data_IF_754686192967
#
_entry.id   IF_754686192967
#
_cell.length_a   1.000
_cell.length_b   1.000
_cell.length_c   1.000
_cell.angle_alpha   90.00
_cell.angle_beta   90.00
_cell.angle_gamma   90.00
#
_symmetry.space_group_name_H-M   'P 1'
#
loop_
_entity.id
_entity.type
_entity.pdbx_description
1 polymer ?
#
# COMPACT_ATOMS: atom_id res chain seq x y z
N UNK A 1 -2.41 -12.93 -24.06
CA UNK A 1 -2.56 -11.48 -24.07
C UNK A 1 -1.80 -10.97 -22.93
N UNK A 2 -1.37 -9.73 -23.32
CA UNK A 2 -0.84 -9.01 -22.15
C UNK A 2 -1.84 -8.22 -20.97
N UNK A 3 -1.49 -8.52 -19.47
CA UNK A 3 -2.05 -7.78 -18.35
C UNK A 3 -2.87 -6.68 -18.58
N UNK A 4 -3.93 -6.88 -18.01
CA UNK A 4 -4.55 -5.33 -18.24
C UNK A 4 -4.33 -4.04 -16.88
N UNK A 5 -3.22 -3.48 -16.99
CA UNK A 5 -2.94 -2.32 -15.79
C UNK A 5 -3.95 -1.23 -16.06
N UNK A 6 -4.42 -0.94 -16.70
CA UNK A 6 -5.80 0.17 -16.77
C UNK A 6 -6.82 -0.46 -16.15
N UNK A 7 -7.34 -1.39 -15.95
CA UNK A 7 -8.39 -2.30 -15.34
C UNK A 7 -8.02 -2.79 -14.22
N UNK A 8 -6.62 -3.43 -13.75
CA UNK A 8 -6.47 -2.86 -12.19
C UNK A 8 -6.24 -1.86 -11.61
N UNK A 9 -5.38 -0.59 -11.84
CA UNK A 9 -5.43 0.80 -11.70
C UNK A 9 -7.52 1.07 -11.21
N UNK A 10 -8.23 0.93 -12.41
CA UNK A 10 -9.69 1.00 -12.01
C UNK A 10 -10.18 0.48 -10.63
N UNK A 11 -9.70 -1.20 -10.90
CA UNK A 11 -10.33 -1.81 -9.73
C UNK A 11 -9.81 -1.17 -8.01
N UNK A 12 -8.23 -1.54 -8.34
CA UNK A 12 -7.72 -1.18 -6.89
C UNK A 12 -8.48 0.47 -6.71
N UNK A 13 -8.37 1.44 -7.62
CA UNK A 13 -8.84 2.76 -6.97
C UNK A 13 -10.51 2.67 -6.23
N UNK A 14 -11.10 1.79 -7.02
CA UNK A 14 -12.39 1.41 -6.33
C UNK A 14 -12.61 1.04 -5.40
N UNK A 15 -11.67 0.37 -4.89
CA UNK A 15 -11.38 -0.91 -3.74
C UNK A 15 -11.02 -0.16 -2.31
N UNK A 16 -9.86 0.69 -3.14
CA UNK A 16 -9.01 2.26 -2.17
C UNK A 16 -10.64 2.77 -1.73
N UNK A 17 -11.23 3.20 -2.29
CA UNK A 17 -12.33 4.25 -2.21
C UNK A 17 -13.74 3.67 -1.37
N UNK A 18 -13.61 2.65 -1.65
CA UNK A 18 -14.70 1.83 -1.07
C UNK A 18 -14.33 1.48 0.25
N UNK A 19 -13.34 1.28 0.76
CA UNK A 19 -12.26 1.07 2.01
C UNK A 19 -12.56 2.02 2.87
N UNK A 20 -11.62 3.35 2.46
CA UNK A 20 -12.09 4.96 3.24
C UNK A 20 -13.47 5.24 2.83
N UNK A 21 -14.08 4.85 2.17
CA UNK A 21 -15.79 5.09 2.74
C UNK A 21 -16.48 3.90 4.17
N UNK A 22 -16.21 3.46 4.20
CA UNK A 22 -16.29 2.10 5.14
C UNK A 22 -15.51 2.59 6.17
N UNK A 23 -14.45 3.59 6.41
CA UNK A 23 -13.82 4.13 7.99
C UNK A 23 -14.32 5.43 8.31
N UNK A 24 -15.32 6.35 7.40
CA UNK A 24 -15.80 7.33 7.56
C UNK A 24 -16.01 8.38 8.79
N UNK A 25 -17.13 6.51 9.80
CA UNK A 25 -17.05 7.13 11.47
C UNK A 25 -15.76 7.34 11.60
N UNK A 26 -14.18 6.64 11.76
CA UNK A 26 -12.71 7.25 11.88
C UNK A 26 -11.92 8.31 11.46
N UNK A 27 -12.72 8.74 10.52
CA UNK A 27 -12.41 9.66 9.96
C UNK A 27 -11.11 10.65 10.50
N UNK A 28 -11.73 11.20 11.94
CA UNK A 28 -10.55 12.14 12.45
C UNK A 28 -9.83 11.60 13.27
N UNK A 29 -9.66 10.29 13.83
CA UNK A 29 -8.95 9.49 14.56
C UNK A 29 -7.66 8.48 13.38
N UNK A 30 -8.27 8.24 11.94
CA UNK A 30 -7.41 7.68 11.24
C UNK A 30 -6.15 8.43 10.56
N UNK A 31 -5.23 7.80 10.67
CA UNK A 31 -3.42 8.86 10.01
C UNK A 31 -3.12 8.47 9.28
N UNK A 32 -3.28 7.25 8.78
CA UNK A 32 -2.30 6.68 7.54
C UNK A 32 -3.13 5.54 7.10
N UNK A 33 -3.12 5.15 5.64
CA UNK A 33 -3.27 4.10 4.87
C UNK A 33 -2.38 4.45 3.94
N UNK A 34 -2.06 2.82 4.03
CA UNK A 34 -1.36 1.88 2.50
C UNK A 34 -1.70 1.05 1.63
N UNK A 35 -1.37 0.83 0.72
CA UNK A 35 -1.66 -0.49 -0.22
C UNK A 35 -0.29 -1.15 -0.25
N UNK A 36 -0.50 -2.28 0.59
CA UNK A 36 0.49 -3.27 0.44
C UNK A 36 0.69 -4.36 -0.28
N UNK A 37 1.65 -4.34 -1.40
CA UNK A 37 1.92 -5.22 -2.07
C UNK A 37 3.48 -6.29 -1.77
N UNK A 38 2.45 -7.55 -2.37
CA UNK A 38 3.49 -8.22 -1.58
C UNK A 38 3.56 -9.52 -2.95
N UNK A 39 4.61 -9.66 -3.74
CA UNK A 39 5.13 -10.12 -4.95
C UNK A 39 5.01 -12.08 -4.88
N UNK A 40 5.83 -11.88 -3.54
CA UNK A 40 6.03 -13.21 -3.29
C UNK A 40 4.99 -14.07 -2.89
N UNK A 41 3.89 -13.54 -2.32
CA UNK A 41 2.69 -14.73 -1.77
C UNK A 41 1.33 -14.52 -3.10
N UNK A 42 0.61 -15.84 -2.35
CA UNK A 42 -1.07 -16.04 -2.82
C UNK A 42 -1.82 -14.48 -2.86
N UNK A 43 -1.68 -13.57 -1.82
CA UNK A 43 -2.03 -12.54 -2.03
C UNK A 43 -1.22 -11.47 -2.23
N UNK A 44 -1.56 -10.95 -3.19
CA UNK A 44 -0.80 -9.91 -3.92
C UNK A 44 -0.85 -8.12 -3.24
N UNK A 45 -2.49 -7.96 -2.90
CA UNK A 45 -2.85 -6.37 -2.59
C UNK A 45 -3.67 -6.80 -1.21
N UNK A 46 -3.05 -6.21 -0.43
CA UNK A 46 -4.18 -5.55 0.61
C UNK A 46 -3.93 -4.17 0.92
N UNK A 47 -5.21 -3.29 1.34
CA UNK A 47 -4.96 -2.29 2.31
C UNK A 47 -4.82 -1.90 3.76
N UNK A 48 -4.03 -1.44 4.07
CA UNK A 48 -4.06 -1.52 5.32
C UNK A 48 -4.30 0.43 6.17
N UNK A 49 -4.85 0.11 7.27
CA UNK A 49 -4.46 1.70 8.11
C UNK A 49 -4.47 1.52 9.12
N UNK A 50 -4.17 2.86 9.76
CA UNK A 50 -3.90 2.99 11.11
C UNK A 50 -4.74 4.23 12.45
N UNK A 51 -5.30 4.03 13.01
CA UNK A 51 -5.93 4.69 13.97
C UNK A 51 -4.69 5.33 15.58
N UNK A 52 -4.82 6.80 15.19
CA UNK A 52 -4.38 7.58 16.61
C UNK A 52 -4.64 6.66 17.87
N UNK A 53 -5.74 6.39 18.45
CA UNK A 53 -6.29 5.27 19.65
C UNK A 53 -5.96 4.15 19.28
N UNK A 54 -5.88 3.27 18.51
CA UNK A 54 -4.89 1.91 18.18
C UNK A 54 -3.53 2.75 18.62
N UNK A 55 -2.73 3.37 18.15
CA UNK A 55 -1.65 3.49 18.30
C UNK A 55 -0.88 3.73 19.80
N UNK A 56 -1.66 4.34 20.54
CA UNK A 56 -2.00 4.43 21.63
C UNK A 56 -2.02 3.34 22.96
N UNK A 57 -2.96 2.32 22.45
CA UNK A 57 -2.80 1.09 22.83
C UNK A 57 -1.31 0.23 22.73
N UNK A 58 -0.73 0.65 21.90
CA UNK A 58 0.52 -0.54 21.50
C UNK A 58 1.31 0.30 22.04
N UNK A 59 1.99 1.48 22.49
CA UNK A 59 2.94 2.29 22.35
C UNK A 59 2.54 3.98 23.06
N UNK A 60 3.47 4.38 24.28
CA UNK A 60 3.61 5.77 24.59
C UNK A 60 4.07 6.16 23.53
N UNK A 61 4.02 7.81 23.63
CA UNK A 61 4.59 8.79 22.75
C UNK A 61 5.94 9.18 22.81
N UNK A 62 6.23 8.73 23.59
CA UNK A 62 7.83 8.80 24.26
C UNK A 62 8.73 7.23 24.49
N UNK A 63 8.09 6.14 23.85
CA UNK A 63 8.85 5.27 23.73
C UNK A 63 9.60 5.36 22.58
N UNK A 64 10.93 4.78 22.51
CA UNK A 64 11.35 4.07 21.52
C UNK A 64 11.18 3.82 20.28
N UNK A 65 9.78 2.88 20.30
CA UNK A 65 9.39 2.04 19.78
C UNK A 65 7.92 2.63 18.91
N UNK A 66 8.13 4.14 19.33
CA UNK A 66 6.65 4.78 19.03
C UNK A 66 6.64 5.23 17.31
N UNK A 67 7.90 5.08 16.53
CA UNK A 67 7.94 5.29 15.36
C UNK A 67 7.71 4.06 14.52
N UNK A 68 8.16 3.14 15.11
CA UNK A 68 7.86 1.18 14.68
C UNK A 68 6.71 1.18 14.75
N UNK A 69 5.72 1.46 15.64
CA UNK A 69 4.70 0.85 15.48
C UNK A 69 3.62 1.99 14.99
N UNK A 70 3.69 3.27 14.73
CA UNK A 70 3.15 4.18 13.88
C UNK A 70 3.07 4.08 12.33
N UNK A 71 4.40 3.67 12.17
CA UNK A 71 4.90 3.49 10.02
C UNK A 71 5.01 1.90 10.02
N UNK A 72 5.05 0.79 10.74
CA UNK A 72 5.07 -0.73 10.72
C UNK A 72 3.57 -0.77 9.94
N UNK A 73 3.52 -1.00 8.72
CA UNK A 73 2.37 -1.21 8.38
C UNK A 73 1.75 -3.14 8.82
N UNK A 74 2.70 -3.57 9.09
CA UNK A 74 2.58 -5.03 9.84
C UNK A 74 1.67 -5.43 11.53
N UNK A 75 1.84 -4.35 11.65
CA UNK A 75 1.32 -4.18 13.15
C UNK A 75 0.30 -3.56 13.60
N UNK A 76 0.01 -2.66 12.10
CA UNK A 76 -1.80 -1.98 11.98
C UNK A 76 -3.24 -2.86 12.48
N UNK A 77 -3.82 -2.58 12.91
CA UNK A 77 -5.41 -2.75 13.09
C UNK A 77 -5.97 -3.22 11.95
N UNK A 78 -6.11 -2.43 11.80
CA UNK A 78 -7.30 -2.36 9.91
C UNK A 78 -6.58 -2.70 9.07
N UNK A 79 -6.89 -4.03 8.54
CA UNK A 79 -6.78 -4.70 7.29
C UNK A 79 -7.74 -4.91 5.98
N UNK A 80 -7.93 -5.07 4.94
CA UNK A 80 -8.55 -5.27 4.03
C UNK A 80 -8.04 -6.06 2.87
N UNK A 81 -7.98 -7.16 2.37
CA UNK A 81 -7.63 -8.14 1.67
C UNK A 81 -8.50 -7.81 -0.26
N UNK A 82 -7.77 -7.37 -0.37
CA UNK A 82 -8.77 -7.10 -2.23
C UNK A 82 -8.04 -8.58 -3.46
N UNK A 83 -9.10 -9.46 -2.68
CA UNK A 83 -8.89 -10.67 -3.19
C UNK A 83 -8.94 -10.88 -4.86
N UNK A 84 -10.21 -10.28 -5.23
CA UNK A 84 -10.75 -9.96 -6.83
C UNK A 84 -9.63 -9.27 -7.40
N UNK A 85 -8.60 -8.85 -7.07
CA UNK A 85 -7.25 -8.24 -7.41
C UNK A 85 -5.89 -9.31 -7.15
N UNK A 86 -5.76 -9.83 -5.94
CA UNK A 86 -5.38 -10.77 -5.41
C UNK A 86 -5.18 -12.08 -6.34
N UNK A 87 -6.29 -12.46 -7.21
CA UNK A 87 -6.76 -13.51 -7.72
C UNK A 87 -6.40 -13.13 -9.04
N UNK A 88 -6.61 -12.12 -9.23
CA UNK A 88 -6.23 -11.74 -11.09
C UNK A 88 -4.85 -11.77 -10.91
N UNK A 89 -3.66 -11.35 -10.36
CA UNK A 89 -2.97 -11.31 -10.49
C UNK A 89 -1.96 -12.03 -10.22
N UNK A 90 -2.25 -13.83 -9.70
CA UNK A 90 -1.82 -14.83 -8.81
C UNK A 90 -2.29 -15.03 -10.32
N UNK A 91 -3.19 -15.54 -10.83
CA UNK A 91 -3.29 -15.91 -12.51
C UNK A 91 -2.62 -15.71 -13.55
N UNK A 92 -2.05 -14.33 -13.55
CA UNK A 92 -0.59 -13.55 -14.20
C UNK A 92 0.34 -14.48 -14.54
N UNK A 93 0.74 -14.48 -12.90
CA UNK A 93 1.89 -14.89 -12.72
C UNK A 93 2.46 -16.55 -12.81
N UNK A 94 1.38 -17.07 -12.51
CA UNK A 94 0.81 -19.01 -13.49
C UNK A 94 0.50 -18.45 -14.27
N UNK A 95 0.54 -17.84 -15.39
CA UNK A 95 0.42 -18.04 -16.86
C UNK A 95 1.84 -17.34 -16.98
N UNK A 96 2.53 -16.65 -16.46
CA UNK A 96 3.58 -15.91 -16.95
C UNK A 96 4.94 -16.99 -16.19
N UNK A 97 4.64 -18.24 -15.23
CA UNK A 97 5.23 -19.26 -14.56
C UNK A 97 5.49 -20.70 -15.49
N UNK A 98 4.11 -20.82 -16.26
CA UNK A 98 4.18 -21.99 -17.12
C UNK A 98 4.21 -21.56 -18.65
N UNK A 99 4.50 -20.08 -18.99
CA UNK A 99 4.52 -20.42 -20.65
C UNK A 99 6.37 -20.02 -20.82
N UNK A 100 7.17 -19.07 -19.70
CA UNK A 100 8.23 -19.24 -19.62
C UNK A 100 9.67 -19.84 -18.62
N UNK A 101 10.53 -20.10 -19.75
CA UNK A 101 11.70 -21.00 -18.81
C UNK A 101 11.76 -20.09 -17.41
N UNK A 102 13.20 -19.92 -16.38
CA UNK A 102 13.24 -19.45 -15.34
C UNK A 102 13.63 -18.30 -15.23
N UNK A 103 14.66 -18.55 -16.31
CA UNK A 103 15.51 -16.54 -16.64
C UNK A 103 14.77 -16.01 -17.00
N UNK A 104 13.93 -16.48 -18.10
CA UNK A 104 12.78 -15.41 -18.85
C UNK A 104 11.50 -14.64 -17.87
N UNK A 105 11.20 -15.98 -17.67
CA UNK A 105 10.43 -15.44 -16.16
C UNK A 105 10.78 -14.55 -15.29
N UNK A 106 12.10 -14.63 -14.16
CA UNK A 106 12.44 -13.60 -13.53
C UNK A 106 12.19 -12.10 -13.91
N UNK A 107 12.57 -11.96 -14.66
CA UNK A 107 12.93 -10.66 -16.21
C UNK A 107 11.59 -10.32 -16.08
N UNK A 108 10.78 -11.24 -16.44
CA UNK A 108 9.45 -10.96 -16.51
C UNK A 108 8.75 -10.37 -15.48
N UNK A 109 8.59 -11.44 -14.51
CA UNK A 109 8.43 -11.07 -13.08
C UNK A 109 8.73 -9.21 -12.90
N UNK A 110 9.98 -9.04 -12.68
CA UNK A 110 10.52 -7.74 -12.05
C UNK A 110 10.06 -6.57 -12.86
N UNK A 111 9.90 -6.92 -14.34
CA UNK A 111 9.15 -5.86 -15.00
C UNK A 111 7.37 -5.50 -14.85
N UNK A 112 6.93 -6.94 -14.20
CA UNK A 112 5.90 -6.97 -13.60
C UNK A 112 5.33 -6.29 -12.10
N UNK A 113 6.26 -6.42 -11.65
CA UNK A 113 6.33 -5.60 -10.35
C UNK A 113 6.13 -4.42 -10.30
N UNK A 114 7.27 -3.64 -10.60
CA UNK A 114 7.49 -2.32 -11.41
C UNK A 114 6.31 -1.63 -11.85
N UNK A 115 5.54 -1.85 -12.90
CA UNK A 115 4.48 -1.86 -13.21
C UNK A 115 3.57 -1.80 -12.22
N UNK A 116 3.35 -2.82 -11.17
CA UNK A 116 2.03 -2.80 -10.32
C UNK A 116 2.30 -1.51 -9.34
N UNK A 117 3.65 -1.60 -8.93
CA UNK A 117 4.38 -0.21 -8.05
C UNK A 117 3.76 1.03 -8.22
N UNK A 118 3.96 0.87 -9.75
CA UNK A 118 3.50 1.98 -10.57
C UNK A 118 2.11 2.45 -10.54
N UNK A 119 1.47 1.57 -11.03
CA UNK A 119 0.06 1.50 -10.41
C UNK A 119 -0.72 1.76 -9.10
N UNK A 120 -0.01 1.35 -7.84
CA UNK A 120 0.10 1.43 -6.63
C UNK A 120 -0.60 3.09 -6.28
N UNK A 121 0.87 3.54 -7.19
CA UNK A 121 1.44 4.74 -6.17
C UNK A 121 0.43 5.93 -7.24
N UNK A 122 -0.46 5.72 -8.47
CA UNK A 122 -1.05 6.27 -8.95
C UNK A 122 -2.81 5.98 -8.41
N UNK A 123 -2.97 5.26 -8.29
CA UNK A 123 -4.08 4.89 -7.15
C UNK A 123 -4.01 5.85 -6.30
N UNK A 124 -2.98 6.06 -5.23
CA UNK A 124 -3.18 6.84 -4.38
C UNK A 124 -3.12 7.94 -4.55
N UNK A 125 -2.32 8.58 -5.67
CA UNK A 125 -2.15 9.83 -6.08
C UNK A 125 -3.91 10.36 -6.67
N UNK A 126 -4.48 9.43 -7.29
CA UNK A 126 -6.30 9.54 -7.80
C UNK A 126 -6.71 9.50 -6.46
N UNK A 127 -6.49 8.82 -5.85
CA UNK A 127 -7.59 9.01 -4.32
C UNK A 127 -7.39 9.75 -3.18
N UNK A 128 -6.62 11.07 -3.39
CA UNK A 128 -6.16 11.69 -3.33
C UNK A 128 -7.08 13.18 -3.82
N UNK A 129 -7.62 12.83 -5.12
CA UNK A 129 -8.54 13.70 -5.64
C UNK A 129 -10.00 13.47 -5.17
N UNK A 130 -9.92 12.62 -4.91
CA UNK A 130 -11.70 12.02 -4.16
C UNK A 130 -12.21 12.74 -2.91
N UNK A 131 -13.39 12.73 -3.37
CA UNK A 131 -14.32 13.60 -2.62
C UNK A 131 -14.53 12.88 -0.91
N UNK A 132 -14.08 11.35 -1.20
CA UNK A 132 -13.82 10.44 0.29
C UNK A 132 -12.66 10.68 0.78
N UNK A 133 -11.33 10.93 0.16
CA UNK A 133 -10.15 11.24 0.88
C UNK A 133 -10.53 12.92 2.00
N UNK A 134 -11.50 14.05 0.47
CA UNK A 134 -11.12 15.02 1.62
C UNK A 134 -11.84 14.79 2.83
N UNK A 135 -12.75 14.13 3.20
CA UNK A 135 -13.93 13.89 4.81
C UNK A 135 -12.69 13.87 5.94
N UNK A 136 -11.34 13.18 5.25
CA UNK A 136 -10.12 12.87 6.54
C UNK A 136 -9.50 13.97 6.83
N UNK A 137 -9.20 14.44 8.24
CA UNK A 137 -8.69 15.80 8.63
C UNK A 137 -7.34 16.15 8.07
N UNK A 138 -6.58 14.74 8.34
CA UNK A 138 -5.37 14.53 7.98
C UNK A 138 -4.46 13.18 7.86
N UNK A 139 -4.81 12.90 6.54
CA UNK A 139 -4.97 11.14 5.96
C UNK A 139 -3.29 11.01 5.23
N UNK A 140 -1.91 10.73 6.01
CA UNK A 140 -0.96 9.76 4.99
C UNK A 140 -1.76 8.83 4.41
N UNK A 141 -0.79 9.01 2.83
CA UNK A 141 -1.23 7.00 2.12
C UNK A 141 0.32 6.54 1.70
N UNK A 142 0.50 5.84 1.70
CA UNK A 142 1.51 4.96 1.67
C UNK A 142 1.51 3.93 0.88
N UNK A 143 2.69 3.18 0.04
CA UNK A 143 2.84 1.98 -0.69
C UNK A 143 3.53 1.00 0.12
N UNK A 144 3.20 -0.06 0.52
CA UNK A 144 4.22 -0.29 1.12
C UNK A 144 4.92 -1.61 0.43
N UNK A 145 6.17 -1.83 0.09
CA UNK A 145 6.41 -3.08 -0.77
C UNK A 145 7.37 -4.25 0.28
N UNK A 146 6.28 -5.07 0.67
CA UNK A 146 6.48 -6.20 1.78
C UNK A 146 7.41 -6.67 0.82
N UNK A 147 8.63 -7.42 1.93
CA UNK A 147 9.93 -8.43 1.79
C UNK A 147 10.41 -7.79 0.83
N UNK A 148 10.23 -6.37 -0.20
CA UNK A 148 11.46 -5.63 -0.59
C UNK A 148 11.69 -4.30 0.12
N UNK A 149 13.22 -4.43 1.17
CA UNK A 149 13.47 -3.20 2.14
C UNK A 149 14.83 -2.57 0.94
N UNK A 150 14.14 -1.93 0.36
CA UNK A 150 14.88 -0.43 0.11
C UNK A 150 14.51 0.77 0.88
N UNK A 151 15.11 1.26 1.49
CA UNK A 151 15.02 2.84 2.68
C UNK A 151 14.87 3.45 1.46
N UNK A 152 16.02 4.00 0.44
CA UNK A 152 15.52 4.95 -0.57
C UNK A 152 14.10 5.07 -0.99
N UNK A 153 13.62 4.07 -1.53
CA UNK A 153 12.62 3.75 -2.41
C UNK A 153 11.40 4.15 -1.38
N UNK A 154 11.22 3.53 -0.17
CA UNK A 154 9.91 3.63 0.75
C UNK A 154 10.05 4.93 1.16
N UNK A 155 11.60 5.95 1.37
CA UNK A 155 11.51 7.14 1.79
C UNK A 155 10.94 7.60 0.39
N UNK A 156 10.91 7.57 -0.81
CA UNK A 156 10.73 8.32 -1.89
C UNK A 156 9.34 7.97 -2.31
N UNK A 157 8.70 6.78 -1.71
CA UNK A 157 7.23 6.63 -2.00
C UNK A 157 6.55 7.93 -1.60
N UNK A 158 7.22 7.44 -0.40
CA UNK A 158 6.08 8.57 1.00
C UNK A 158 6.11 9.65 0.59
N UNK A 159 7.42 10.01 0.41
CA UNK A 159 7.59 11.68 -0.04
C UNK A 159 6.83 11.85 -0.95
N UNK A 160 6.60 11.12 -2.47
CA UNK A 160 5.98 11.54 -3.70
C UNK A 160 4.51 11.53 -3.05
N UNK A 161 4.06 11.13 -2.18
CA UNK A 161 2.42 10.85 -1.87
C UNK A 161 2.25 12.00 -0.78
N UNK A 162 3.09 11.99 0.24
CA UNK A 162 2.90 13.40 1.04
C UNK A 162 3.41 14.67 1.08
N UNK A 163 4.43 14.64 0.09
CA UNK A 163 5.48 16.34 0.21
C UNK A 163 5.97 15.39 1.60
N UNK A 164 6.76 16.66 1.85
CA UNK A 164 8.48 17.07 2.81
C UNK A 164 7.72 16.67 4.08
N UNK A 165 5.75 16.77 4.76
CA UNK A 165 5.36 16.56 5.84
C UNK A 165 6.00 15.25 6.23
N UNK A 166 6.71 15.22 7.58
CA UNK A 166 6.86 13.84 8.48
C UNK A 166 7.61 13.11 8.04
N UNK A 167 8.78 13.86 7.05
CA UNK A 167 9.43 12.45 6.41
C UNK A 167 10.77 12.41 7.02
N UNK A 168 11.08 13.10 8.19
CA UNK A 168 12.20 12.60 8.59
C UNK A 168 12.28 11.70 10.19
N UNK A 169 10.54 12.16 10.81
CA UNK A 169 10.13 11.10 11.14
C UNK A 169 10.19 9.22 10.64
N UNK A 170 9.11 9.72 9.89
CA UNK A 170 9.13 8.48 8.61
C UNK A 170 10.16 7.79 8.38
N UNK A 171 11.60 8.23 8.13
CA UNK A 171 12.74 7.89 8.07
C UNK A 171 13.77 6.90 8.96
N UNK A 172 12.91 8.17 10.12
CA UNK A 172 13.75 6.74 11.26
C UNK A 172 13.38 5.73 11.93
N UNK A 173 12.55 5.32 11.55
CA UNK A 173 12.03 3.73 11.93
C UNK A 173 12.42 2.76 10.73
N UNK A 174 12.98 2.70 9.60
CA UNK A 174 13.65 2.15 8.75
C UNK A 174 15.06 1.94 9.00
#
# INVERSE_FOLDING_TARGET
MGFDYEKLEKNLLEAVTEYAASQLDQKDDMYIMSIEYFPEFTTFIAIRANTYSYLKEQVDEDDESYTYYKYCEEEWDLYEDVKEISSALQAEYNEMEEKYDDEAFEKLQEEHEEKIIDVCMNVMKKFKETDTYRKFKKLYLNVYLREYFDEEETVRIFAELNGEDCIEEYASWL
#
